data_IF_244328672670
#
_entry.id   IF_244328672670
#
_cell.length_a   1.000
_cell.length_b   1.000
_cell.length_c   1.000
_cell.angle_alpha   90.00
_cell.angle_beta   90.00
_cell.angle_gamma   90.00
#
_symmetry.space_group_name_H-M   'P 1'
#
loop_
_entity.id
_entity.type
_entity.pdbx_description
1 polymer ?
2 polymer ?
3 water ?
#
# COMPACT_ATOMS: atom_id res chain seq x y z
N UNK A 1 16.73 7.59 -5.72
CA UNK A 1 17.20 6.37 -5.02
C UNK A 1 16.41 5.08 -5.35
N UNK A 2 17.09 3.95 -5.47
CA UNK A 2 16.41 2.65 -5.55
C UNK A 2 16.17 2.20 -4.10
N UNK A 3 14.96 1.77 -3.78
CA UNK A 3 14.61 1.34 -2.42
C UNK A 3 13.97 -0.06 -2.43
N UNK A 4 14.72 -1.08 -2.00
CA UNK A 4 14.23 -2.45 -1.79
C UNK A 4 13.26 -2.59 -0.60
N UNK A 5 12.65 -3.76 -0.44
CA UNK A 5 11.39 -3.89 0.30
C UNK A 5 11.47 -4.85 1.49
N UNK A 6 12.70 -5.22 1.89
CA UNK A 6 12.94 -6.11 3.01
C UNK A 6 12.47 -5.48 4.31
N UNK A 7 12.42 -4.15 4.38
CA UNK A 7 11.72 -3.50 5.49
C UNK A 7 10.69 -2.53 4.87
N UNK A 8 9.78 -2.00 5.68
CA UNK A 8 8.98 -0.82 5.33
C UNK A 8 9.71 0.35 4.69
N UNK A 9 9.26 0.76 3.50
CA UNK A 9 9.86 1.84 2.70
C UNK A 9 9.48 3.22 3.26
N UNK A 10 10.02 3.48 4.45
CA UNK A 10 9.81 4.71 5.17
C UNK A 10 10.79 5.76 4.74
N UNK A 11 10.32 6.97 4.50
CA UNK A 11 11.14 8.06 4.02
C UNK A 11 10.79 9.26 4.87
N UNK A 12 11.71 10.23 4.78
CA UNK A 12 11.51 11.45 5.51
C UNK A 12 10.85 12.46 4.63
N UNK A 13 9.76 13.04 5.11
CA UNK A 13 9.05 14.15 4.47
C UNK A 13 8.98 15.46 5.26
N UNK A 14 8.91 16.56 4.54
CA UNK A 14 8.72 17.86 5.16
C UNK A 14 7.47 18.40 4.53
N UNK A 15 6.56 18.81 5.39
CA UNK A 15 5.26 19.27 4.97
C UNK A 15 4.69 20.23 6.00
N UNK A 16 4.07 21.30 5.54
CA UNK A 16 3.72 22.35 6.48
C UNK A 16 4.85 22.84 7.38
N UNK A 17 6.10 22.81 6.91
CA UNK A 17 7.28 23.12 7.70
C UNK A 17 7.69 22.05 8.69
N UNK A 18 6.92 20.99 8.87
CA UNK A 18 7.28 19.98 9.91
C UNK A 18 7.94 18.81 9.20
N UNK A 19 8.68 18.05 9.98
CA UNK A 19 9.23 16.80 9.47
C UNK A 19 8.51 15.58 10.04
N UNK A 20 8.23 14.58 9.20
CA UNK A 20 7.60 13.33 9.54
C UNK A 20 8.21 12.22 8.74
N UNK A 21 8.02 11.02 9.23
CA UNK A 21 8.30 9.83 8.45
C UNK A 21 7.03 9.32 7.81
N UNK A 22 7.17 8.86 6.58
CA UNK A 22 6.03 8.25 5.95
C UNK A 22 6.38 7.12 5.00
N UNK A 23 5.36 6.33 4.66
CA UNK A 23 5.50 5.06 3.98
C UNK A 23 5.13 5.24 2.51
N UNK A 24 6.05 4.87 1.64
CA UNK A 24 5.75 4.90 0.21
C UNK A 24 4.81 3.72 -0.08
N UNK A 25 3.59 4.01 -0.49
CA UNK A 25 2.49 3.05 -0.48
C UNK A 25 1.84 2.98 -1.89
N UNK A 26 2.32 2.10 -2.77
CA UNK A 26 1.79 1.99 -4.13
C UNK A 26 0.36 1.47 -4.14
N UNK A 27 -0.07 0.87 -3.05
CA UNK A 27 -1.45 0.53 -2.77
C UNK A 27 -2.46 1.66 -2.50
N UNK A 28 -1.98 2.92 -2.39
CA UNK A 28 -2.77 4.05 -1.91
C UNK A 28 -2.88 4.96 -3.08
N UNK A 29 -4.14 5.29 -3.43
CA UNK A 29 -4.44 6.19 -4.50
C UNK A 29 -4.01 7.57 -4.03
N UNK A 30 -4.29 7.87 -2.76
CA UNK A 30 -4.02 9.23 -2.23
C UNK A 30 -3.08 9.16 -0.98
N UNK A 31 -2.71 10.32 -0.44
CA UNK A 31 -1.74 10.50 0.65
C UNK A 31 -2.42 10.95 1.89
N UNK A 32 -2.15 10.28 2.99
CA UNK A 32 -2.93 10.50 4.16
C UNK A 32 -1.94 10.60 5.29
N UNK A 33 -2.17 11.64 6.06
CA UNK A 33 -1.23 11.99 7.10
C UNK A 33 -1.99 12.04 8.38
N UNK A 34 -1.27 11.66 9.41
CA UNK A 34 -1.82 11.84 10.73
C UNK A 34 -2.15 13.28 11.10
N UNK A 35 -2.88 13.28 12.21
CA UNK A 35 -3.47 14.51 12.72
C UNK A 35 -2.34 15.53 12.78
N UNK A 36 -2.54 16.55 11.96
CA UNK A 36 -1.51 17.55 11.87
C UNK A 36 -2.22 18.79 11.41
N UNK A 37 -1.45 19.85 11.58
CA UNK A 37 -1.89 21.23 11.43
C UNK A 37 -1.48 21.66 10.02
N UNK A 38 -2.43 22.12 9.22
CA UNK A 38 -2.15 22.46 7.83
C UNK A 38 -2.98 23.64 7.40
N UNK A 39 -2.44 24.40 6.44
CA UNK A 39 -3.02 25.69 6.05
C UNK A 39 -4.05 25.47 4.97
N UNK A 40 -4.67 26.54 4.48
CA UNK A 40 -5.64 26.54 3.40
C UNK A 40 -7.04 26.14 3.86
N UNK A 41 -8.01 26.21 2.94
CA UNK A 41 -9.33 25.59 3.09
C UNK A 41 -9.36 24.05 2.95
N UNK A 42 -10.43 23.38 3.38
CA UNK A 42 -10.58 21.93 3.20
C UNK A 42 -11.97 21.30 3.23
N UNK A 43 -12.23 20.35 2.34
CA UNK A 43 -13.52 19.67 2.37
C UNK A 43 -13.41 18.39 3.21
N UNK A 44 -14.44 17.99 3.96
CA UNK A 44 -14.39 16.70 4.65
C UNK A 44 -14.68 15.63 3.59
N UNK A 45 -14.41 14.39 4.01
CA UNK A 45 -14.20 13.27 3.09
C UNK A 45 -14.00 12.00 3.93
N UNK A 46 -14.36 10.86 3.34
CA UNK A 46 -14.09 9.57 3.98
C UNK A 46 -13.32 8.68 3.00
N UNK A 47 -12.34 7.90 3.45
CA UNK A 47 -11.56 7.04 2.54
C UNK A 47 -11.64 5.65 3.15
N UNK A 48 -11.42 4.64 2.31
CA UNK A 48 -11.42 3.29 2.86
C UNK A 48 -10.14 2.53 2.62
N UNK A 49 -9.79 1.57 3.45
CA UNK A 49 -8.97 0.51 2.94
C UNK A 49 -9.43 -0.81 3.51
N UNK A 50 -8.44 -1.60 3.88
CA UNK A 50 -8.60 -2.85 4.58
C UNK A 50 -9.13 -2.39 5.94
N UNK A 51 -9.94 -3.23 6.59
CA UNK A 51 -10.53 -2.82 7.84
C UNK A 51 -11.72 -1.87 7.75
N UNK A 52 -11.82 -0.99 6.75
CA UNK A 52 -12.99 -0.15 6.60
C UNK A 52 -12.62 1.27 6.22
N UNK A 53 -13.22 2.24 6.92
CA UNK A 53 -13.14 3.65 6.55
C UNK A 53 -12.66 4.55 7.70
N UNK A 54 -12.09 5.71 7.36
CA UNK A 54 -11.91 6.78 8.34
C UNK A 54 -12.45 8.06 7.74
N UNK A 55 -12.86 9.01 8.59
CA UNK A 55 -13.15 10.38 8.15
C UNK A 55 -11.86 11.18 8.15
N UNK A 56 -11.65 11.92 7.07
CA UNK A 56 -10.47 12.77 6.95
C UNK A 56 -10.76 14.17 6.43
N UNK A 57 -9.84 15.08 6.70
CA UNK A 57 -9.98 16.39 6.08
C UNK A 57 -9.10 16.31 4.85
N UNK A 58 -9.55 16.93 3.76
CA UNK A 58 -8.85 16.95 2.50
C UNK A 58 -8.38 18.34 2.12
N UNK A 59 -7.08 18.59 2.06
CA UNK A 59 -6.50 19.83 1.54
C UNK A 59 -5.87 19.64 0.14
N UNK A 60 -6.15 20.56 -0.78
CA UNK A 60 -5.65 20.55 -2.15
C UNK A 60 -4.37 21.38 -2.34
N UNK A 61 -3.55 21.02 -3.30
CA UNK A 61 -2.37 21.83 -3.58
C UNK A 61 -1.45 22.18 -2.42
N UNK A 62 -0.99 21.14 -1.73
CA UNK A 62 -0.04 21.21 -0.63
C UNK A 62 1.33 20.80 -1.14
N UNK A 63 2.38 21.50 -0.71
CA UNK A 63 3.76 21.24 -1.12
C UNK A 63 4.27 20.22 -0.14
N UNK A 64 5.06 19.32 -0.68
CA UNK A 64 5.62 18.35 0.18
C UNK A 64 6.96 17.99 -0.40
N UNK A 65 7.89 17.81 0.52
CA UNK A 65 9.19 17.39 0.07
C UNK A 65 9.45 15.97 0.56
N UNK A 66 9.67 15.00 -0.33
CA UNK A 66 9.64 13.58 0.04
C UNK A 66 11.02 13.08 -0.23
N UNK A 67 11.79 12.68 0.75
CA UNK A 67 13.21 12.47 0.44
C UNK A 67 13.91 13.59 -0.39
N UNK A 68 13.59 14.86 -0.16
CA UNK A 68 14.24 15.95 -0.85
C UNK A 68 13.86 16.23 -2.29
N UNK A 69 12.82 15.63 -2.90
CA UNK A 69 12.21 16.09 -4.17
C UNK A 69 10.80 16.54 -3.82
N UNK A 70 10.35 17.61 -4.47
CA UNK A 70 9.18 18.36 -4.05
C UNK A 70 8.00 17.93 -4.93
N UNK A 71 6.79 17.98 -4.40
CA UNK A 71 5.59 17.48 -5.10
C UNK A 71 4.59 18.43 -4.56
N UNK A 72 3.60 18.72 -5.37
CA UNK A 72 2.47 19.45 -4.86
C UNK A 72 1.24 18.63 -5.20
N UNK A 73 0.33 18.54 -4.25
CA UNK A 73 -0.91 17.85 -4.56
C UNK A 73 -1.85 17.74 -3.38
N UNK A 74 -2.86 16.88 -3.50
CA UNK A 74 -3.79 16.69 -2.41
C UNK A 74 -3.26 15.85 -1.28
N UNK A 75 -3.70 16.20 -0.08
CA UNK A 75 -3.18 15.54 1.09
C UNK A 75 -4.41 15.39 1.94
N UNK A 76 -4.61 14.22 2.54
CA UNK A 76 -5.75 14.04 3.42
C UNK A 76 -5.13 13.97 4.77
N UNK A 77 -5.80 14.50 5.79
CA UNK A 77 -5.31 14.35 7.14
C UNK A 77 -6.32 13.71 8.03
N UNK A 78 -5.96 12.72 8.82
CA UNK A 78 -6.97 12.11 9.66
C UNK A 78 -6.35 11.03 10.52
N UNK A 79 -7.15 10.18 11.17
CA UNK A 79 -6.67 9.23 12.18
C UNK A 79 -6.01 7.95 11.70
N UNK A 80 -5.06 8.09 10.77
CA UNK A 80 -4.39 6.96 10.12
C UNK A 80 -3.28 6.54 11.04
N UNK A 81 -3.08 5.23 11.13
CA UNK A 81 -2.06 4.64 12.02
C UNK A 81 -0.63 4.95 11.56
N UNK A 82 -0.52 5.31 10.28
CA UNK A 82 0.73 5.59 9.59
C UNK A 82 0.54 6.71 8.57
N UNK A 83 1.55 7.55 8.36
CA UNK A 83 1.52 8.49 7.26
C UNK A 83 1.80 7.69 5.98
N UNK A 84 1.07 7.94 4.89
CA UNK A 84 1.25 7.20 3.67
C UNK A 84 1.34 8.15 2.52
N UNK A 85 2.34 7.99 1.69
CA UNK A 85 2.42 8.80 0.51
C UNK A 85 1.89 7.93 -0.65
N UNK A 86 0.77 8.37 -1.22
CA UNK A 86 -0.02 7.60 -2.16
C UNK A 86 0.50 7.91 -3.54
N UNK A 87 -0.17 7.36 -4.57
CA UNK A 87 0.25 7.45 -5.98
C UNK A 87 0.19 8.89 -6.52
N UNK A 88 -0.77 9.63 -5.95
CA UNK A 88 -1.02 11.03 -6.35
C UNK A 88 0.20 11.92 -6.25
N UNK A 89 1.09 11.58 -5.33
CA UNK A 89 2.39 12.25 -5.18
C UNK A 89 3.59 11.47 -5.64
N UNK A 90 3.52 10.15 -5.46
CA UNK A 90 4.59 9.30 -6.00
C UNK A 90 4.85 9.50 -7.49
N UNK A 91 3.79 9.69 -8.27
CA UNK A 91 3.97 9.94 -9.71
C UNK A 91 4.77 11.22 -9.94
N UNK A 92 4.52 12.26 -9.14
CA UNK A 92 5.23 13.53 -9.31
C UNK A 92 6.70 13.44 -8.98
N UNK A 93 7.14 12.48 -8.16
CA UNK A 93 8.56 12.42 -7.85
C UNK A 93 9.21 11.38 -8.72
N UNK A 94 8.43 10.88 -9.67
CA UNK A 94 9.03 9.92 -10.58
C UNK A 94 9.14 8.53 -9.97
N UNK A 95 8.22 8.11 -9.13
CA UNK A 95 8.46 6.83 -8.48
C UNK A 95 7.99 5.61 -9.28
N UNK A 96 8.84 4.62 -9.52
CA UNK A 96 8.45 3.44 -10.30
C UNK A 96 8.74 2.19 -9.52
N UNK A 97 7.99 1.14 -9.79
CA UNK A 97 8.27 -0.23 -9.33
C UNK A 97 8.98 -0.99 -10.44
N UNK A 98 9.97 -1.80 -10.09
CA UNK A 98 10.81 -2.50 -11.06
C UNK A 98 11.07 -3.92 -10.57
N UNK A 99 10.84 -4.94 -11.37
CA UNK A 99 11.30 -6.28 -10.99
C UNK A 99 11.68 -7.20 -12.17
N UNK B 1 9.93 -6.05 -15.23
CA UNK B 1 9.28 -4.85 -15.85
C UNK B 1 9.34 -3.59 -14.97
N UNK B 2 9.46 -2.40 -15.55
CA UNK B 2 9.35 -1.17 -14.76
C UNK B 2 7.86 -0.84 -14.85
N UNK B 3 7.25 -0.50 -13.71
CA UNK B 3 5.84 -0.15 -13.67
C UNK B 3 5.67 1.20 -12.96
N UNK B 4 5.33 2.26 -13.71
CA UNK B 4 4.89 3.58 -13.24
C UNK B 4 3.49 3.56 -12.59
N UNK B 5 3.08 4.67 -11.98
CA UNK B 5 2.05 4.63 -10.94
C UNK B 5 0.85 5.54 -11.24
N UNK B 6 0.76 6.04 -12.46
CA UNK B 6 -0.36 6.85 -12.92
C UNK B 6 -1.69 6.11 -12.79
N UNK B 7 -1.66 4.77 -12.86
CA UNK B 7 -2.84 3.97 -12.49
C UNK B 7 -2.41 2.96 -11.38
N UNK B 8 -3.40 2.34 -10.73
CA UNK B 8 -3.16 1.17 -9.90
C UNK B 8 -2.30 0.09 -10.54
N UNK B 9 -1.23 -0.27 -9.84
CA UNK B 9 -0.22 -1.24 -10.29
C UNK B 9 -0.73 -2.68 -10.12
N UNK B 10 -1.76 -2.98 -10.89
CA UNK B 10 -2.43 -4.26 -10.93
C UNK B 10 -1.70 -5.21 -11.85
N UNK B 11 -1.44 -6.43 -11.42
CA UNK B 11 -0.76 -7.45 -12.22
C UNK B 11 -1.58 -8.71 -12.14
N UNK B 12 -1.23 -9.61 -13.05
CA UNK B 12 -1.90 -10.90 -13.10
C UNK B 12 -1.09 -11.91 -12.31
N UNK B 13 -1.77 -12.58 -11.38
CA UNK B 13 -1.23 -13.70 -10.61
C UNK B 13 -1.94 -15.06 -10.84
N UNK B 14 -1.17 -16.13 -10.73
CA UNK B 14 -1.71 -17.47 -10.70
C UNK B 14 -1.41 -18.05 -9.33
N UNK B 15 -2.44 -18.55 -8.68
CA UNK B 15 -2.28 -19.11 -7.37
C UNK B 15 -3.34 -20.17 -7.15
N UNK B 16 -2.92 -21.29 -6.61
CA UNK B 16 -3.83 -22.40 -6.44
C UNK B 16 -4.49 -22.83 -7.74
N UNK B 17 -3.75 -22.75 -8.84
CA UNK B 17 -4.21 -23.00 -10.18
C UNK B 17 -5.14 -21.94 -10.72
N UNK B 18 -5.53 -20.92 -9.97
CA UNK B 18 -6.50 -19.94 -10.51
C UNK B 18 -5.79 -18.68 -10.93
N UNK B 19 -6.44 -17.89 -11.76
CA UNK B 19 -5.87 -16.59 -12.07
C UNK B 19 -6.64 -15.43 -11.45
N UNK B 20 -5.94 -14.43 -10.94
CA UNK B 20 -6.49 -13.27 -10.31
C UNK B 20 -5.70 -12.06 -10.70
N UNK B 21 -6.37 -10.93 -10.58
CA UNK B 21 -5.62 -9.68 -10.62
C UNK B 21 -5.32 -9.20 -9.23
N UNK B 22 -4.11 -8.71 -9.01
CA UNK B 22 -3.80 -8.12 -7.72
C UNK B 22 -2.87 -6.91 -7.79
N UNK B 23 -2.85 -6.18 -6.70
CA UNK B 23 -2.24 -4.86 -6.58
C UNK B 23 -0.90 -5.00 -5.89
N UNK B 24 0.17 -4.54 -6.54
CA UNK B 24 1.48 -4.47 -5.91
C UNK B 24 1.46 -3.34 -4.87
N UNK B 25 1.60 -3.72 -3.62
CA UNK B 25 1.27 -2.86 -2.49
C UNK B 25 2.47 -2.74 -1.53
N UNK B 26 3.35 -1.77 -1.76
CA UNK B 26 4.54 -1.60 -0.90
C UNK B 26 4.19 -1.21 0.54
N UNK B 27 2.99 -0.69 0.74
CA UNK B 27 2.41 -0.48 2.05
C UNK B 27 1.95 -1.69 2.88
N UNK B 28 2.03 -2.90 2.33
CA UNK B 28 1.50 -4.12 2.92
C UNK B 28 2.68 -4.96 3.27
N UNK B 29 2.73 -5.31 4.56
CA UNK B 29 3.76 -6.20 5.04
C UNK B 29 3.50 -7.58 4.46
N UNK B 30 2.23 -7.99 4.33
CA UNK B 30 1.90 -9.37 3.92
C UNK B 30 0.91 -9.30 2.73
N UNK B 31 0.57 -10.46 2.15
CA UNK B 31 -0.25 -10.63 0.97
C UNK B 31 -1.58 -11.12 1.37
N UNK B 32 -2.64 -10.51 0.90
CA UNK B 32 -3.95 -10.88 1.33
C UNK B 32 -4.79 -10.99 0.10
N UNK B 33 -5.58 -12.04 0.11
CA UNK B 33 -6.32 -12.40 -1.08
C UNK B 33 -7.74 -12.60 -0.68
N UNK B 34 -8.60 -12.23 -1.60
CA UNK B 34 -10.00 -12.51 -1.39
C UNK B 34 -10.32 -13.99 -1.24
N UNK B 35 -11.57 -14.12 -0.78
CA UNK B 35 -12.12 -15.43 -0.42
C UNK B 35 -11.87 -16.38 -1.58
N UNK B 36 -11.02 -17.34 -1.25
CA UNK B 36 -10.62 -18.28 -2.28
C UNK B 36 -10.25 -19.53 -1.55
N UNK B 37 -10.19 -20.55 -2.39
CA UNK B 37 -10.03 -21.95 -2.03
C UNK B 37 -8.53 -22.26 -2.15
N UNK B 38 -7.93 -22.73 -1.07
CA UNK B 38 -6.49 -22.96 -1.03
C UNK B 38 -6.20 -24.18 -0.19
N UNK B 39 -5.07 -24.81 -0.50
CA UNK B 39 -4.73 -26.11 0.09
C UNK B 39 -3.94 -25.88 1.36
N UNK B 40 -3.54 -26.98 1.99
CA UNK B 40 -2.71 -27.00 3.19
C UNK B 40 -3.52 -26.74 4.46
N UNK B 41 -2.84 -26.81 5.60
CA UNK B 41 -3.33 -26.29 6.89
C UNK B 41 -3.37 -24.75 7.01
N UNK B 42 -4.04 -24.20 8.03
CA UNK B 42 -4.00 -22.77 8.30
C UNK B 42 -4.36 -22.23 9.68
N UNK B 43 -3.63 -21.24 10.18
CA UNK B 43 -4.02 -20.66 11.46
C UNK B 43 -4.90 -19.43 11.26
N UNK B 44 -5.91 -19.15 12.08
CA UNK B 44 -6.67 -17.90 11.93
C UNK B 44 -5.81 -16.79 12.54
N UNK B 45 -6.22 -15.56 12.23
CA UNK B 45 -5.35 -14.39 12.31
C UNK B 45 -6.20 -13.17 11.94
N UNK B 46 -5.80 -12.03 12.49
CA UNK B 46 -6.46 -10.76 12.16
C UNK B 46 -5.37 -9.78 11.72
N UNK B 47 -5.65 -8.92 10.74
CA UNK B 47 -4.67 -7.95 10.25
C UNK B 47 -5.38 -6.61 10.23
N UNK B 48 -4.58 -5.55 10.23
CA UNK B 48 -5.20 -4.23 10.17
C UNK B 48 -4.71 -3.38 9.02
N UNK B 49 -5.50 -2.44 8.56
CA UNK B 49 -4.88 -1.30 7.95
C UNK B 49 -5.67 -0.07 8.34
N UNK B 50 -5.85 0.77 7.34
CA UNK B 50 -6.65 1.97 7.41
C UNK B 50 -8.05 1.40 7.56
N UNK B 51 -8.94 2.13 8.24
CA UNK B 51 -10.26 1.61 8.51
C UNK B 51 -10.36 0.61 9.66
N UNK B 52 -9.39 -0.27 9.88
CA UNK B 52 -9.45 -1.15 11.04
C UNK B 52 -8.87 -2.51 10.73
N UNK B 53 -9.62 -3.55 11.06
CA UNK B 53 -9.15 -4.93 10.99
C UNK B 53 -10.09 -5.88 10.23
N UNK B 54 -9.53 -6.96 9.68
CA UNK B 54 -10.37 -8.06 9.22
C UNK B 54 -9.82 -9.34 9.82
N UNK B 55 -10.65 -10.37 9.98
CA UNK B 55 -10.22 -11.74 10.24
C UNK B 55 -9.87 -12.45 8.93
N UNK B 56 -8.73 -13.14 8.94
CA UNK B 56 -8.26 -13.86 7.76
C UNK B 56 -7.71 -15.23 8.11
N UNK B 57 -7.73 -16.12 7.13
CA UNK B 57 -7.04 -17.39 7.34
C UNK B 57 -5.64 -17.20 6.77
N UNK B 58 -4.64 -17.74 7.45
CA UNK B 58 -3.26 -17.67 7.05
C UNK B 58 -2.73 -19.03 6.60
N UNK B 59 -2.32 -19.16 5.34
CA UNK B 59 -1.59 -20.31 4.81
C UNK B 59 -0.08 -20.02 4.52
N UNK B 60 0.80 -20.90 5.00
CA UNK B 60 2.24 -20.73 4.87
C UNK B 60 2.80 -21.45 3.63
N UNK B 61 3.86 -20.95 3.04
CA UNK B 61 4.48 -21.67 1.93
C UNK B 61 3.56 -22.00 0.76
N UNK B 62 2.97 -20.98 0.15
CA UNK B 62 2.12 -21.07 -1.02
C UNK B 62 2.89 -20.54 -2.21
N UNK B 63 2.75 -21.21 -3.37
CA UNK B 63 3.46 -20.86 -4.59
C UNK B 63 2.56 -19.85 -5.25
N UNK B 64 3.21 -18.90 -5.87
CA UNK B 64 2.45 -17.90 -6.53
C UNK B 64 3.30 -17.40 -7.66
N UNK B 65 2.59 -17.21 -8.76
CA UNK B 65 3.28 -16.67 -9.91
C UNK B 65 2.76 -15.28 -10.23
N UNK B 66 3.61 -14.25 -10.16
CA UNK B 66 3.18 -12.85 -10.13
C UNK B 66 3.73 -12.26 -11.38
N UNK B 67 2.92 -11.90 -12.35
CA UNK B 67 3.50 -11.53 -13.64
C UNK B 67 4.56 -12.55 -14.18
N UNK B 68 4.37 -13.85 -13.97
CA UNK B 68 5.29 -14.86 -14.46
C UNK B 68 6.63 -15.05 -13.76
N UNK B 69 6.91 -14.47 -12.58
CA UNK B 69 8.03 -14.83 -11.69
C UNK B 69 7.37 -15.50 -10.50
N UNK B 70 7.96 -16.59 -10.03
CA UNK B 70 7.31 -17.42 -9.04
C UNK B 70 7.87 -16.97 -7.68
N UNK B 71 7.12 -17.15 -6.61
CA UNK B 71 7.47 -16.72 -5.24
C UNK B 71 6.76 -17.74 -4.41
N UNK B 72 7.33 -18.04 -3.26
CA UNK B 72 6.66 -18.91 -2.32
C UNK B 72 6.66 -18.18 -0.99
N UNK B 73 5.53 -18.21 -0.31
CA UNK B 73 5.47 -17.59 0.99
C UNK B 73 4.07 -17.58 1.60
N UNK B 74 3.91 -16.78 2.65
CA UNK B 74 2.65 -16.75 3.34
C UNK B 74 1.59 -15.94 2.65
N UNK B 75 0.35 -16.39 2.77
CA UNK B 75 -0.70 -15.78 1.98
C UNK B 75 -1.84 -15.77 2.94
N UNK B 76 -2.59 -14.67 3.02
CA UNK B 76 -3.69 -14.61 3.96
C UNK B 76 -4.85 -14.60 3.04
N UNK B 77 -5.96 -15.20 3.44
CA UNK B 77 -7.16 -15.08 2.63
C UNK B 77 -8.29 -14.57 3.46
N UNK B 78 -9.04 -13.60 3.01
CA UNK B 78 -10.15 -13.12 3.81
C UNK B 78 -10.91 -12.05 3.06
N UNK B 79 -11.80 -11.31 3.74
CA UNK B 79 -12.73 -10.37 3.09
C UNK B 79 -12.17 -9.01 2.68
N UNK B 80 -11.05 -9.02 1.97
CA UNK B 80 -10.39 -7.81 1.50
C UNK B 80 -11.06 -7.36 0.23
N UNK B 81 -11.15 -6.04 0.08
CA UNK B 81 -11.78 -5.42 -1.09
C UNK B 81 -10.99 -5.61 -2.41
N UNK B 82 -9.71 -5.93 -2.24
CA UNK B 82 -8.73 -6.05 -3.31
C UNK B 82 -7.66 -7.09 -2.94
N UNK B 83 -7.19 -7.84 -3.94
CA UNK B 83 -6.10 -8.75 -3.70
C UNK B 83 -4.85 -7.86 -3.66
N UNK B 84 -3.97 -8.11 -2.70
CA UNK B 84 -2.78 -7.30 -2.51
C UNK B 84 -1.60 -8.21 -2.35
N UNK B 85 -0.58 -7.93 -3.12
CA UNK B 85 0.68 -8.61 -2.97
C UNK B 85 1.60 -7.70 -2.13
N UNK B 86 1.99 -8.18 -0.96
CA UNK B 86 2.62 -7.44 0.11
C UNK B 86 4.10 -7.68 -0.04
N UNK B 87 4.89 -7.11 0.89
CA UNK B 87 6.35 -7.08 0.79
C UNK B 87 7.00 -8.47 0.89
N UNK B 88 6.30 -9.34 1.64
CA UNK B 88 6.74 -10.74 1.89
C UNK B 88 7.03 -11.48 0.61
N UNK B 89 6.28 -11.12 -0.43
CA UNK B 89 6.46 -11.68 -1.77
C UNK B 89 7.12 -10.81 -2.81
N UNK B 90 6.83 -9.51 -2.71
CA UNK B 90 7.55 -8.57 -3.57
C UNK B 90 9.06 -8.71 -3.46
N UNK B 91 9.59 -8.92 -2.25
CA UNK B 91 11.04 -9.06 -2.11
C UNK B 91 11.53 -10.29 -2.88
N UNK B 92 10.73 -11.36 -2.88
CA UNK B 92 11.16 -12.57 -3.60
C UNK B 92 11.19 -12.43 -5.09
N UNK B 93 10.41 -11.52 -5.68
CA UNK B 93 10.45 -11.36 -7.13
C UNK B 93 11.36 -10.22 -7.52
N UNK B 94 12.10 -9.72 -6.54
CA UNK B 94 13.05 -8.67 -6.85
C UNK B 94 12.42 -7.30 -6.98
N UNK B 95 11.33 -7.00 -6.28
CA UNK B 95 10.68 -5.74 -6.58
C UNK B 95 11.24 -4.51 -5.85
N UNK B 96 11.62 -3.46 -6.55
CA UNK B 96 12.17 -2.26 -5.92
C UNK B 96 11.41 -1.03 -6.35
N UNK B 97 11.48 0.00 -5.53
CA UNK B 97 11.01 1.35 -5.84
C UNK B 97 12.20 2.22 -6.21
N UNK B 98 12.00 3.05 -7.22
CA UNK B 98 13.07 3.88 -7.76
C UNK B 98 12.53 5.27 -8.05
N UNK B 99 13.18 6.31 -7.56
CA UNK B 99 12.85 7.65 -8.03
C UNK B 99 14.05 8.60 -8.08
C UNK C 1 -2.23 -0.25 1.62
N UNK C 2 -3.39 -1.04 1.47
CA UNK C 2 -4.47 -0.60 0.55
C UNK C 2 -5.21 0.62 1.09
N UNK C 3 -5.47 1.59 0.20
CA UNK C 3 -6.30 2.74 0.56
C UNK C 3 -6.93 3.24 -0.74
N UNK C 4 -8.15 3.73 -0.59
CA UNK C 4 -8.87 4.40 -1.69
C UNK C 4 -9.95 5.34 -1.17
N UNK C 5 -10.40 6.24 -1.86
#
# INVERSE_FOLDING_TARGET
PQITLWQRPLVTIKIGGQLKEALLDTGADDTVLEEMSLPGRWKPKMIGGIGGFIKVRQYDQILIEICGHKAIGTVLVGPTPVNIIGRNLLTQIGCTLNF
PQITLWQRPLVTIKIGGQLKEALLDTGADDTVLEEMSLPGRWKPKMIGGIGGFIKVRQYDQILIEICGHKAIGTVLVGPTPVNIIGRNLLTQIGCTLNF
XFEEX
#
